data_IF_393141056686
#
_entry.id   IF_393141056686
#
_cell.length_a   1.000
_cell.length_b   1.000
_cell.length_c   1.000
_cell.angle_alpha   90.00
_cell.angle_beta   90.00
_cell.angle_gamma   90.00
#
_symmetry.space_group_name_H-M   'P 1'
#
loop_
_entity.id
_entity.type
_entity.pdbx_description
1 polymer ?
#
# COMPACT_ATOMS: atom_id res chain seq x y z
N UNK A 1 -7.07 6.53 29.12
CA UNK A 1 -8.64 6.92 28.68
C UNK A 1 -8.56 5.57 27.67
N UNK A 2 -9.84 4.78 27.75
CA UNK A 2 -10.09 3.72 26.83
C UNK A 2 -11.42 4.06 26.17
N UNK A 3 -11.12 4.13 24.80
CA UNK A 3 -11.56 4.38 23.38
C UNK A 3 -12.68 2.97 23.11
N UNK A 4 -13.94 2.79 23.60
CA UNK A 4 -14.76 1.61 22.87
C UNK A 4 -14.75 1.76 21.35
N UNK A 5 -14.48 0.24 21.40
CA UNK A 5 -14.55 0.02 19.32
C UNK A 5 -16.35 0.42 19.38
N UNK A 6 -16.24 1.12 18.33
CA UNK A 6 -17.39 1.91 17.94
C UNK A 6 -17.47 0.54 16.58
N UNK A 7 -18.75 -0.39 16.78
CA UNK A 7 -19.35 -1.36 15.95
C UNK A 7 -20.11 -0.36 14.39
N UNK A 8 -19.66 -0.46 13.09
CA UNK A 8 -19.91 0.01 12.19
C UNK A 8 -18.89 0.54 11.18
N UNK A 9 -17.77 1.16 12.06
CA UNK A 9 -16.49 1.75 11.04
C UNK A 9 -15.68 1.06 10.03
N UNK A 10 -15.93 0.98 8.94
CA UNK A 10 -15.49 -0.18 7.66
C UNK A 10 -13.74 0.96 7.35
N UNK A 11 -13.05 0.21 7.43
CA UNK A 11 -12.24 0.80 6.60
C UNK A 11 -11.94 1.50 4.89
N UNK A 12 -12.24 2.33 4.56
CA UNK A 12 -12.28 3.08 3.29
C UNK A 12 -11.00 3.11 2.82
N UNK A 13 -10.27 2.09 2.52
CA UNK A 13 -9.07 1.89 1.73
C UNK A 13 -9.05 2.87 0.69
N UNK A 14 -7.78 3.92 -0.09
CA UNK A 14 -8.44 4.53 -1.51
C UNK A 14 -7.22 4.11 -2.15
N UNK A 15 -7.20 4.54 -3.53
CA UNK A 15 -6.37 3.91 -4.63
C UNK A 15 -5.03 5.04 -4.59
N UNK A 16 -3.88 4.65 -4.37
CA UNK A 16 -2.50 4.79 -4.62
C UNK A 16 -2.26 5.58 -6.30
N UNK A 17 -3.36 5.35 -6.79
CA UNK A 17 -3.12 5.94 -8.13
C UNK A 17 -4.28 7.40 -8.95
N UNK A 18 -5.17 7.26 -8.09
CA UNK A 18 -6.38 8.21 -8.46
C UNK A 18 -6.81 8.67 -7.35
N UNK A 19 -6.46 8.45 -5.74
CA UNK A 19 -7.47 8.56 -4.60
C UNK A 19 -8.75 8.61 -4.59
N UNK A 20 -9.57 7.78 -6.10
CA UNK A 20 -10.58 7.28 -5.49
C UNK A 20 -10.68 5.69 -4.33
N UNK A 21 -12.00 5.67 -4.25
CA UNK A 21 -12.16 4.25 -3.19
C UNK A 21 -11.80 2.81 -4.06
N UNK A 22 -10.86 2.29 -3.09
CA UNK A 22 -10.09 1.18 -3.66
C UNK A 22 -11.18 -0.04 -3.69
N UNK A 23 -11.93 -0.62 -4.97
CA UNK A 23 -12.59 -2.14 -5.16
C UNK A 23 -12.35 -2.90 -4.89
N UNK A 24 -10.64 -3.09 -5.74
CA UNK A 24 -10.50 -4.15 -6.64
C UNK A 24 -8.65 -4.24 -5.81
N UNK A 25 -8.10 -5.77 -5.60
CA UNK A 25 -7.05 -5.91 -5.46
C UNK A 25 -5.99 -5.69 -6.98
N UNK A 26 -4.54 -5.45 -7.68
CA UNK A 26 -4.30 -5.78 -8.31
C UNK A 26 -3.09 -6.75 -8.00
N UNK A 27 -2.51 -6.86 -9.08
CA UNK A 27 -1.82 -8.74 -9.40
C UNK A 27 -0.78 -8.68 -8.09
N UNK A 28 -0.24 -7.32 -7.87
CA UNK A 28 0.64 -7.38 -6.38
C UNK A 28 0.29 -7.05 -5.25
N UNK A 29 -0.91 -7.71 -5.19
CA UNK A 29 -1.88 -7.29 -3.96
C UNK A 29 -2.10 -6.12 -3.17
N UNK A 30 -2.29 -4.94 -3.88
CA UNK A 30 -2.40 -3.84 -3.97
C UNK A 30 -3.93 -3.15 -3.56
N UNK A 31 -4.51 -2.49 -2.92
CA UNK A 31 -5.60 -2.20 -3.18
C UNK A 31 -5.99 -0.90 -4.36
N UNK A 32 -6.55 -0.89 -5.63
CA UNK A 32 -6.80 -0.21 -6.40
C UNK A 32 -8.58 -0.49 -6.70
N UNK A 33 -8.67 0.87 -7.59
CA UNK A 33 -10.17 1.14 -8.18
C UNK A 33 -10.17 0.49 -9.47
N UNK A 34 -11.04 -0.04 -10.45
CA UNK A 34 -11.13 -1.17 -11.32
C UNK A 34 -10.56 -0.30 -12.35
N UNK A 35 -10.36 0.72 -12.53
CA UNK A 35 -9.45 1.42 -13.61
C UNK A 35 -8.01 0.91 -13.21
N UNK A 36 -7.40 1.20 -12.31
CA UNK A 36 -6.38 0.62 -12.34
C UNK A 36 -5.50 -0.80 -12.24
N UNK A 37 -6.77 -1.88 -12.30
CA UNK A 37 -6.55 -3.12 -11.94
C UNK A 37 -5.39 -3.94 -12.72
N UNK A 38 -5.27 -3.14 -13.48
CA UNK A 38 -3.90 -4.07 -14.25
C UNK A 38 -2.31 -3.06 -14.20
N UNK A 39 -2.66 -2.22 -13.33
CA UNK A 39 -1.52 -1.23 -13.19
C UNK A 39 -0.30 -1.15 -12.18
N UNK A 40 0.86 -1.96 -12.40
CA UNK A 40 1.67 -2.02 -11.74
C UNK A 40 2.50 -0.51 -11.24
N UNK A 41 2.69 -0.77 -9.63
CA UNK A 41 3.79 0.29 -9.45
C UNK A 41 5.41 -0.43 -9.51
N UNK A 42 5.61 -0.38 -10.25
CA UNK A 42 7.44 -0.54 -10.67
C UNK A 42 8.35 0.79 -10.30
N UNK A 43 9.45 0.38 -9.24
CA UNK A 43 10.30 1.12 -8.91
C UNK A 43 9.89 2.30 -8.15
N UNK A 44 9.91 1.84 -6.58
CA UNK A 44 9.51 3.05 -5.61
C UNK A 44 11.05 3.28 -5.00
N UNK A 45 11.18 4.64 -4.10
CA UNK A 45 12.13 4.55 -3.58
C UNK A 45 12.26 4.56 -2.29
N UNK A 46 13.17 3.80 -1.60
CA UNK A 46 13.11 4.02 0.19
C UNK A 46 13.66 5.73 0.61
N UNK A 47 13.55 5.61 1.78
CA UNK A 47 14.19 6.85 1.87
C UNK A 47 15.74 6.78 2.48
N UNK A 48 16.22 5.48 2.36
CA UNK A 48 17.97 5.52 2.00
C UNK A 48 18.33 5.52 0.78
N UNK A 49 17.61 5.96 -0.43
CA UNK A 49 17.41 5.98 -1.69
C UNK A 49 17.72 4.83 -2.22
N UNK A 50 18.10 3.91 -1.84
CA UNK A 50 17.54 2.47 -2.51
C UNK A 50 16.33 2.18 -3.28
N UNK A 51 16.02 1.12 -3.67
CA UNK A 51 15.26 1.16 -4.37
C UNK A 51 14.38 -0.53 -3.44
N UNK A 52 12.33 0.15 -3.71
CA UNK A 52 12.11 -0.72 -2.99
C UNK A 52 11.37 -2.65 -3.38
N UNK A 53 11.25 -3.46 -3.25
CA UNK A 53 11.05 -4.63 -3.39
C UNK A 53 9.65 -4.90 -3.25
N UNK A 54 8.63 -5.14 -3.72
CA UNK A 54 7.58 -5.41 -3.40
C UNK A 54 7.45 -6.81 -3.29
N UNK A 55 7.15 -7.22 -2.06
CA UNK A 55 6.60 -8.46 -1.89
C UNK A 55 5.07 -9.03 -1.34
N UNK A 56 4.91 -10.48 -1.40
CA UNK A 56 3.55 -10.69 -1.04
C UNK A 56 3.62 -11.54 0.51
N UNK A 57 2.73 -10.82 1.41
CA UNK A 57 2.50 -11.41 2.37
C UNK A 57 0.96 -12.29 2.92
N UNK A 58 1.03 -12.95 4.20
CA UNK A 58 -0.71 -13.25 4.24
C UNK A 58 -1.67 -12.18 4.19
N UNK A 59 -1.17 -10.80 4.69
CA UNK A 59 -1.92 -9.87 5.14
C UNK A 59 -2.16 -8.82 4.05
N UNK A 60 -1.18 -9.17 2.97
CA UNK A 60 -1.15 -8.42 1.91
C UNK A 60 0.05 -7.72 1.09
N UNK A 61 0.03 -6.80 0.33
CA UNK A 61 2.15 -6.21 -0.43
C UNK A 61 2.42 -5.67 1.43
N UNK A 62 3.59 -5.94 0.68
CA UNK A 62 4.44 -5.12 1.61
C UNK A 62 5.63 -4.86 0.93
N UNK A 63 6.39 -3.70 1.17
CA UNK A 63 7.82 -3.26 1.14
C UNK A 63 9.17 -3.25 1.56
N UNK A 64 10.09 -4.24 0.77
CA UNK A 64 11.39 -4.40 1.45
C UNK A 64 12.62 -3.74 0.90
N UNK A 65 13.49 -2.65 1.85
CA UNK A 65 14.46 -2.78 1.65
C UNK A 65 15.57 -3.21 2.00
N UNK A 66 16.37 -3.41 1.13
CA UNK A 66 17.83 -4.39 1.42
C UNK A 66 18.31 -3.60 2.51
N UNK A 67 18.63 -2.57 2.66
CA UNK A 67 19.15 -1.22 3.42
C UNK A 67 18.51 -1.00 5.00
N UNK A 68 17.04 -1.07 4.58
CA UNK A 68 16.29 -0.23 5.99
C UNK A 68 15.30 -1.44 6.37
N UNK A 69 14.89 -2.34 5.67
CA UNK A 69 14.53 -4.11 6.38
C UNK A 69 12.91 -3.57 5.44
N UNK A 70 11.80 -4.68 6.29
CA UNK A 70 10.54 -4.53 5.82
C UNK A 70 9.22 -2.80 5.78
N UNK A 71 8.59 -2.57 4.98
CA UNK A 71 8.09 -1.15 5.33
C UNK A 71 6.29 -1.78 4.90
N UNK A 72 5.69 -0.83 5.58
CA UNK A 72 4.06 -0.97 5.21
C UNK A 72 4.07 -0.43 4.27
N UNK A 73 3.02 -1.31 3.36
CA UNK A 73 2.43 -0.06 2.02
C UNK A 73 1.90 1.04 2.08
N UNK A 74 1.77 1.36 3.02
CA UNK A 74 1.23 3.01 3.59
C UNK A 74 1.94 3.78 3.71
N UNK A 75 3.53 3.39 4.41
CA UNK A 75 4.47 4.49 4.51
C UNK A 75 5.17 4.54 3.10
N UNK A 76 5.52 3.38 2.63
CA UNK A 76 6.55 3.14 0.83
C UNK A 76 5.39 4.58 0.20
N UNK A 77 3.96 4.34 0.07
CA UNK A 77 3.36 5.38 -0.68
C UNK A 77 3.49 6.68 -0.08
N UNK A 78 3.49 6.85 0.91
CA UNK A 78 3.60 7.81 1.40
C UNK A 78 5.01 8.98 1.43
N UNK A 79 6.08 8.13 1.64
CA UNK A 79 7.14 8.75 0.81
C UNK A 79 7.49 8.63 -0.50
N UNK A 80 6.72 8.05 -1.11
CA UNK A 80 6.74 8.26 -2.77
C UNK A 80 5.10 9.25 -3.30
N UNK A 81 4.49 9.77 -2.51
CA UNK A 81 3.92 10.56 -2.79
C UNK A 81 2.41 10.35 -3.77
N UNK A 82 2.10 9.16 -3.06
CA UNK A 82 1.43 8.36 -4.18
C UNK A 82 0.12 7.96 -3.19
#
# INVERSE_FOLDING_TARGET
MFIPKRYGESKIDKCPFCGEQSITLNPQKIPVCLKHKMRRLDAMKCICGGFLDIRQGKFGAFFTCPACGAMNLRKALEINRL
#
